data_IF_108947916874
#
_entry.id   IF_108947916874
#
_cell.length_a   1.000
_cell.length_b   1.000
_cell.length_c   1.000
_cell.angle_alpha   90.00
_cell.angle_beta   90.00
_cell.angle_gamma   90.00
#
_symmetry.space_group_name_H-M   'P 1'
#
loop_
_entity.id
_entity.type
_entity.pdbx_description
1 polymer ?
2 non-polymer ?
3 non-polymer ?
#
# COMPACT_ATOMS: atom_id res chain seq x y z
N UNK A 9 32.29 2.68 -0.35
CA UNK A 9 31.88 2.64 -1.75
C UNK A 9 31.08 3.89 -2.13
N UNK A 10 31.46 5.03 -1.54
CA UNK A 10 30.78 6.29 -1.81
C UNK A 10 31.13 6.87 -3.17
N UNK A 11 32.01 6.24 -3.94
CA UNK A 11 32.37 6.74 -5.25
C UNK A 11 31.89 5.85 -6.38
N UNK A 12 30.93 4.98 -6.07
CA UNK A 12 30.44 4.03 -7.07
C UNK A 12 29.66 4.74 -8.18
N UNK A 13 28.75 5.64 -7.79
CA UNK A 13 27.94 6.32 -8.78
C UNK A 13 28.74 7.36 -9.56
N UNK A 14 29.80 7.90 -8.96
CA UNK A 14 30.65 8.85 -9.67
C UNK A 14 31.65 8.16 -10.58
N UNK A 15 32.02 6.91 -10.30
CA UNK A 15 32.88 6.16 -11.20
C UNK A 15 32.11 5.45 -12.31
N UNK A 16 30.78 5.40 -12.22
CA UNK A 16 29.94 4.85 -13.26
C UNK A 16 29.35 5.92 -14.18
N UNK A 17 29.54 7.20 -13.85
CA UNK A 17 28.96 8.27 -14.65
C UNK A 17 27.51 8.56 -14.34
N UNK A 18 27.08 8.30 -13.11
CA UNK A 18 25.70 8.49 -12.68
C UNK A 18 25.66 9.69 -11.73
N UNK A 19 24.86 10.70 -12.00
CA UNK A 19 24.79 11.88 -11.12
C UNK A 19 24.01 11.56 -9.84
N UNK A 20 23.98 12.54 -8.95
CA UNK A 20 23.30 12.40 -7.69
C UNK A 20 23.86 13.32 -6.62
N UNK A 21 23.21 13.36 -5.46
CA UNK A 21 23.71 14.22 -4.38
C UNK A 21 25.00 13.67 -3.78
N UNK A 22 25.87 14.58 -3.38
CA UNK A 22 27.15 14.19 -2.79
C UNK A 22 26.92 13.55 -1.43
N UNK A 23 27.32 12.29 -1.23
CA UNK A 23 27.08 11.64 0.05
C UNK A 23 28.08 12.05 1.12
N UNK A 24 27.70 11.80 2.36
CA UNK A 24 28.53 12.02 3.53
C UNK A 24 29.04 10.71 4.09
N UNK A 25 30.17 10.71 4.80
CA UNK A 25 30.67 9.47 5.41
C UNK A 25 29.66 8.87 6.39
N UNK A 26 29.50 7.54 6.31
CA UNK A 26 28.58 6.79 7.15
C UNK A 26 27.14 7.14 6.85
N UNK A 27 26.81 8.44 6.94
CA UNK A 27 25.42 8.88 6.76
C UNK A 27 24.96 8.64 5.33
N UNK A 28 25.75 9.08 4.35
CA UNK A 28 25.35 8.97 2.97
C UNK A 28 24.47 10.12 2.52
N UNK A 29 23.18 9.83 2.24
CA UNK A 29 22.24 10.85 1.82
C UNK A 29 20.97 10.84 2.67
N UNK A 30 21.01 10.22 3.85
CA UNK A 30 19.82 10.16 4.69
C UNK A 30 19.50 11.50 5.32
N UNK A 31 20.46 12.42 5.39
CA UNK A 31 20.17 13.75 5.89
C UNK A 31 19.29 14.54 4.95
N UNK A 32 19.20 14.14 3.68
CA UNK A 32 18.31 14.77 2.72
C UNK A 32 16.87 14.28 2.86
N UNK A 33 16.58 13.47 3.87
CA UNK A 33 15.23 12.99 4.14
C UNK A 33 14.47 13.89 5.11
N UNK A 34 15.03 15.06 5.45
CA UNK A 34 14.32 15.97 6.33
C UNK A 34 13.08 16.55 5.65
N UNK A 35 13.14 16.74 4.33
CA UNK A 35 11.95 17.17 3.59
C UNK A 35 10.94 16.05 3.49
N UNK A 36 11.39 14.80 3.55
CA UNK A 36 10.54 13.65 3.39
C UNK A 36 11.05 12.71 2.31
N UNK A 37 10.43 11.54 2.25
CA UNK A 37 10.81 10.55 1.25
C UNK A 37 10.41 10.99 -0.15
N UNK A 38 9.18 11.50 -0.30
CA UNK A 38 8.69 11.86 -1.62
C UNK A 38 9.35 13.12 -2.15
N UNK A 39 9.58 14.10 -1.28
CA UNK A 39 10.19 15.36 -1.72
C UNK A 39 11.63 15.15 -2.16
N UNK A 40 12.32 14.15 -1.58
CA UNK A 40 13.69 13.86 -2.00
C UNK A 40 13.73 13.26 -3.40
N UNK A 41 12.76 12.41 -3.73
CA UNK A 41 12.74 11.79 -5.05
C UNK A 41 12.33 12.79 -6.13
N UNK A 42 11.45 13.74 -5.80
CA UNK A 42 11.02 14.71 -6.80
C UNK A 42 12.10 15.74 -7.09
N UNK A 43 12.85 16.15 -6.05
CA UNK A 43 13.95 17.08 -6.27
C UNK A 43 15.08 16.42 -7.07
N UNK A 44 15.39 15.16 -6.75
CA UNK A 44 16.43 14.45 -7.50
C UNK A 44 16.00 14.18 -8.94
N UNK A 45 14.70 13.97 -9.16
CA UNK A 45 14.20 13.78 -10.52
C UNK A 45 14.19 15.08 -11.31
N UNK A 46 14.15 16.22 -10.63
CA UNK A 46 14.10 17.51 -11.32
C UNK A 46 15.48 17.94 -11.80
N UNK A 47 16.51 17.73 -10.99
CA UNK A 47 17.85 18.25 -11.29
C UNK A 47 18.77 17.22 -11.92
N UNK A 48 18.44 15.93 -11.85
CA UNK A 48 19.32 14.88 -12.35
C UNK A 48 18.79 14.14 -13.57
N UNK A 49 17.49 14.19 -13.81
CA UNK A 49 16.93 13.66 -15.04
C UNK A 49 16.36 12.25 -14.86
N UNK A 50 16.72 11.36 -15.77
CA UNK A 50 16.07 10.04 -15.82
C UNK A 50 16.72 9.04 -14.87
N UNK A 51 18.00 9.23 -14.55
CA UNK A 51 18.74 8.28 -13.72
C UNK A 51 19.64 9.05 -12.77
N UNK A 52 19.58 8.70 -11.48
CA UNK A 52 20.45 9.26 -10.48
C UNK A 52 20.71 8.21 -9.41
N UNK A 53 21.66 8.51 -8.53
CA UNK A 53 22.03 7.58 -7.48
C UNK A 53 22.31 8.30 -6.18
N UNK A 54 22.03 7.62 -5.08
CA UNK A 54 22.29 8.13 -3.74
C UNK A 54 22.59 6.96 -2.82
N UNK A 55 22.91 7.28 -1.56
CA UNK A 55 23.36 6.27 -0.60
C UNK A 55 22.49 6.33 0.65
N UNK A 56 21.87 5.21 1.00
CA UNK A 56 21.22 5.04 2.29
C UNK A 56 22.25 4.47 3.26
N UNK A 57 23.08 5.36 3.80
CA UNK A 57 24.21 4.93 4.59
C UNK A 57 25.38 4.56 3.70
N UNK A 58 25.83 3.31 3.81
CA UNK A 58 26.84 2.78 2.90
C UNK A 58 26.23 1.99 1.75
N UNK A 59 24.91 1.87 1.71
CA UNK A 59 24.23 1.10 0.68
C UNK A 59 23.97 1.97 -0.53
N UNK A 60 24.46 1.62 -1.72
CA UNK A 60 24.13 2.39 -2.91
C UNK A 60 22.74 2.07 -3.43
N UNK A 61 22.02 3.11 -3.85
CA UNK A 61 20.67 2.98 -4.37
C UNK A 61 20.58 3.70 -5.70
N UNK A 62 20.14 3.00 -6.73
CA UNK A 62 19.99 3.55 -8.08
C UNK A 62 18.51 3.73 -8.38
N UNK A 63 18.15 4.92 -8.87
CA UNK A 63 16.78 5.24 -9.23
C UNK A 63 16.65 5.31 -10.75
N UNK A 64 15.56 4.74 -11.26
CA UNK A 64 15.31 4.68 -12.70
C UNK A 64 13.92 5.25 -12.97
N UNK A 65 13.78 5.94 -14.10
CA UNK A 65 12.49 6.49 -14.52
C UNK A 65 12.09 6.06 -15.93
N UNK A 66 12.98 5.46 -16.71
CA UNK A 66 12.64 5.07 -18.07
C UNK A 66 11.66 3.90 -18.04
N UNK A 67 10.54 3.97 -18.78
CA UNK A 67 9.56 2.89 -18.73
C UNK A 67 10.09 1.55 -19.19
N UNK A 68 11.05 1.54 -20.13
CA UNK A 68 11.60 0.27 -20.59
C UNK A 68 12.53 -0.35 -19.54
N UNK A 69 13.30 0.49 -18.84
CA UNK A 69 14.17 -0.03 -17.79
C UNK A 69 13.36 -0.54 -16.61
N UNK A 70 12.25 0.13 -16.29
CA UNK A 70 11.39 -0.35 -15.22
C UNK A 70 10.71 -1.65 -15.62
N UNK A 71 10.30 -1.76 -16.88
CA UNK A 71 9.69 -3.00 -17.37
C UNK A 71 10.70 -4.15 -17.34
N UNK A 72 11.96 -3.86 -17.64
CA UNK A 72 12.99 -4.90 -17.62
C UNK A 72 13.28 -5.36 -16.20
N UNK A 73 13.25 -4.44 -15.24
CA UNK A 73 13.60 -4.78 -13.87
C UNK A 73 12.48 -5.59 -13.21
N UNK A 74 11.24 -5.14 -13.36
CA UNK A 74 10.13 -5.72 -12.61
C UNK A 74 9.47 -6.90 -13.31
N UNK A 75 9.44 -6.90 -14.64
CA UNK A 75 8.70 -7.91 -15.42
C UNK A 75 9.64 -8.90 -16.09
N UNK A 76 10.58 -8.41 -16.89
CA UNK A 76 11.43 -9.27 -17.70
C UNK A 76 12.47 -10.08 -16.92
N UNK A 77 13.44 -9.41 -16.34
CA UNK A 77 14.55 -10.07 -15.65
C UNK A 77 14.27 -10.08 -14.15
N UNK A 78 13.07 -10.52 -13.77
CA UNK A 78 12.70 -10.53 -12.36
C UNK A 78 13.23 -11.79 -11.66
N UNK A 79 12.98 -12.96 -12.23
CA UNK A 79 13.42 -14.20 -11.60
C UNK A 79 14.94 -14.38 -11.64
N UNK A 80 15.63 -13.64 -12.50
CA UNK A 80 17.07 -13.81 -12.68
C UNK A 80 17.89 -12.82 -11.86
N UNK A 81 17.49 -11.56 -11.81
CA UNK A 81 18.31 -10.52 -11.16
C UNK A 81 17.52 -9.82 -10.07
N UNK A 82 16.36 -9.27 -10.42
CA UNK A 82 15.58 -8.45 -9.50
C UNK A 82 14.46 -9.29 -8.89
N UNK A 83 14.87 -10.18 -7.99
CA UNK A 83 13.96 -11.12 -7.35
C UNK A 83 13.53 -10.68 -5.95
N UNK A 84 14.42 -10.03 -5.19
CA UNK A 84 14.19 -9.73 -3.80
C UNK A 84 14.23 -8.23 -3.55
N UNK A 85 13.67 -7.82 -2.42
CA UNK A 85 13.79 -6.45 -1.94
C UNK A 85 14.98 -6.35 -0.97
N UNK A 86 15.26 -5.14 -0.49
CA UNK A 86 16.42 -5.05 0.39
C UNK A 86 16.08 -5.60 1.78
N UNK A 87 17.06 -6.23 2.44
CA UNK A 87 16.83 -6.75 3.80
C UNK A 87 16.83 -5.61 4.81
N UNK A 88 15.88 -5.73 5.76
CA UNK A 88 15.62 -4.61 6.67
C UNK A 88 15.52 -5.12 8.09
N UNK A 89 16.36 -4.53 8.90
CA UNK A 89 16.28 -4.74 10.33
C UNK A 89 16.29 -6.19 10.78
N UNK A 90 16.21 -6.40 12.09
CA UNK A 90 16.04 -7.76 12.63
C UNK A 90 14.63 -8.27 12.40
N UNK A 91 14.52 -9.34 11.62
CA UNK A 91 13.21 -9.90 11.32
C UNK A 91 12.79 -11.01 12.27
N UNK A 92 13.70 -11.58 13.03
CA UNK A 92 13.30 -12.56 14.03
C UNK A 92 12.89 -13.81 13.28
N UNK A 93 11.64 -14.22 13.51
CA UNK A 93 11.08 -15.37 12.81
C UNK A 93 10.44 -14.96 11.50
N UNK A 94 10.05 -13.69 11.37
CA UNK A 94 9.37 -13.12 10.20
C UNK A 94 10.18 -13.25 8.93
N UNK A 95 11.40 -13.74 8.92
CA UNK A 95 12.07 -14.07 7.64
C UNK A 95 11.23 -14.82 6.66
N UNK A 96 10.34 -15.68 7.14
CA UNK A 96 9.50 -16.51 6.27
C UNK A 96 8.33 -15.74 5.68
N UNK A 97 8.20 -14.45 5.96
CA UNK A 97 7.13 -13.67 5.35
C UNK A 97 7.34 -13.56 3.85
N UNK A 98 6.26 -13.74 3.09
CA UNK A 98 6.34 -13.81 1.64
C UNK A 98 7.01 -12.57 1.06
N UNK A 99 6.83 -11.42 1.71
CA UNK A 99 7.46 -10.19 1.23
C UNK A 99 8.89 -10.07 1.71
N UNK A 100 9.21 -10.64 2.87
CA UNK A 100 10.59 -10.66 3.35
C UNK A 100 11.37 -11.79 2.72
N UNK A 101 10.70 -12.91 2.41
CA UNK A 101 11.35 -14.07 1.81
C UNK A 101 12.02 -13.71 0.49
N UNK A 102 12.99 -14.52 0.10
CA UNK A 102 13.82 -14.24 -1.06
C UNK A 102 13.97 -15.50 -1.91
N UNK A 103 14.10 -15.29 -3.22
CA UNK A 103 14.48 -16.31 -4.20
C UNK A 103 13.44 -17.44 -4.20
N UNK A 104 13.87 -18.71 -4.28
CA UNK A 104 12.95 -19.82 -4.45
C UNK A 104 12.03 -19.98 -3.25
N UNK A 105 12.47 -19.54 -2.06
CA UNK A 105 11.60 -19.60 -0.88
C UNK A 105 10.36 -18.75 -1.08
N UNK A 106 10.51 -17.59 -1.72
CA UNK A 106 9.34 -16.75 -2.03
C UNK A 106 8.50 -17.37 -3.13
N UNK A 107 9.14 -17.98 -4.13
CA UNK A 107 8.41 -18.56 -5.25
C UNK A 107 7.46 -19.66 -4.79
N UNK A 108 7.80 -20.35 -3.70
CA UNK A 108 6.88 -21.32 -3.11
C UNK A 108 5.76 -20.63 -2.35
N UNK A 109 6.08 -19.58 -1.59
CA UNK A 109 5.06 -18.85 -0.85
C UNK A 109 4.13 -18.09 -1.79
N UNK A 110 4.68 -17.51 -2.86
CA UNK A 110 3.85 -16.83 -3.84
C UNK A 110 2.89 -17.80 -4.53
N UNK A 111 3.35 -19.03 -4.78
CA UNK A 111 2.52 -20.01 -5.45
C UNK A 111 1.50 -20.63 -4.50
N UNK A 112 1.91 -20.92 -3.26
CA UNK A 112 0.98 -21.52 -2.29
C UNK A 112 -0.06 -20.54 -1.80
N UNK A 113 0.14 -19.23 -2.02
CA UNK A 113 -0.82 -18.21 -1.59
C UNK A 113 -1.53 -17.54 -2.75
N UNK A 114 -1.18 -17.90 -3.99
CA UNK A 114 -1.79 -17.32 -5.19
C UNK A 114 -3.26 -17.72 -5.32
N UNK A 115 -3.63 -18.99 -5.09
CA UNK A 115 -5.06 -19.34 -5.19
C UNK A 115 -5.95 -18.59 -4.23
N UNK A 116 -5.41 -18.06 -3.13
CA UNK A 116 -6.25 -17.31 -2.17
C UNK A 116 -6.70 -15.97 -2.73
N UNK A 117 -6.06 -15.48 -3.79
CA UNK A 117 -6.43 -14.20 -4.37
C UNK A 117 -6.79 -14.37 -5.85
N UNK A 118 -7.80 -15.19 -6.13
CA UNK A 118 -8.24 -15.48 -7.49
C UNK A 118 -9.56 -14.77 -7.77
N UNK A 119 -9.98 -14.86 -9.04
CA UNK A 119 -11.25 -14.26 -9.45
C UNK A 119 -12.45 -14.97 -8.86
N UNK A 120 -12.29 -16.22 -8.44
CA UNK A 120 -13.40 -16.97 -7.86
C UNK A 120 -13.43 -16.88 -6.35
N UNK A 121 -12.27 -16.93 -5.72
CA UNK A 121 -12.20 -16.86 -4.26
C UNK A 121 -12.61 -15.48 -3.75
N UNK A 122 -12.41 -14.43 -4.56
CA UNK A 122 -12.80 -13.09 -4.14
C UNK A 122 -14.31 -12.96 -4.07
N UNK A 123 -15.04 -13.64 -4.95
CA UNK A 123 -16.49 -13.53 -4.95
C UNK A 123 -17.10 -14.23 -3.73
N UNK A 124 -16.39 -15.21 -3.16
CA UNK A 124 -16.87 -15.87 -1.95
C UNK A 124 -16.90 -14.91 -0.78
N UNK A 125 -15.96 -13.98 -0.71
CA UNK A 125 -15.87 -13.05 0.41
C UNK A 125 -16.76 -11.82 0.24
N UNK A 126 -17.40 -11.66 -0.92
CA UNK A 126 -18.27 -10.50 -1.14
C UNK A 126 -19.45 -10.49 -0.17
N UNK A 127 -20.21 -11.59 0.03
CA UNK A 127 -21.29 -11.55 1.02
C UNK A 127 -20.80 -11.35 2.45
N UNK A 128 -19.53 -11.63 2.73
CA UNK A 128 -19.02 -11.47 4.09
C UNK A 128 -18.62 -10.02 4.34
N UNK A 129 -17.85 -9.42 3.44
CA UNK A 129 -17.41 -8.05 3.64
C UNK A 129 -18.52 -7.03 3.38
N UNK A 130 -19.57 -7.43 2.65
CA UNK A 130 -20.71 -6.55 2.50
C UNK A 130 -21.51 -6.40 3.79
N UNK A 131 -21.36 -7.35 4.72
CA UNK A 131 -22.01 -7.23 6.02
C UNK A 131 -21.45 -6.05 6.81
N UNK A 132 -20.13 -5.91 6.84
CA UNK A 132 -19.51 -4.79 7.54
C UNK A 132 -19.76 -3.47 6.83
N UNK A 133 -20.13 -3.50 5.55
CA UNK A 133 -20.61 -2.29 4.90
C UNK A 133 -21.89 -1.78 5.52
N UNK A 134 -22.73 -2.69 6.05
CA UNK A 134 -23.91 -2.29 6.80
C UNK A 134 -23.56 -1.83 8.21
N UNK A 135 -22.53 -2.44 8.82
CA UNK A 135 -22.10 -2.03 10.15
C UNK A 135 -21.47 -0.65 10.11
N UNK A 136 -20.74 -0.34 9.03
CA UNK A 136 -20.13 0.97 8.91
C UNK A 136 -21.18 2.07 8.80
N UNK A 137 -22.34 1.76 8.22
CA UNK A 137 -23.44 2.73 8.17
C UNK A 137 -23.98 2.98 9.57
N UNK A 138 -24.07 1.92 10.40
CA UNK A 138 -24.58 2.07 11.74
C UNK A 138 -23.69 2.97 12.59
N UNK A 139 -22.38 2.77 12.51
CA UNK A 139 -21.45 3.68 13.19
C UNK A 139 -21.47 5.06 12.56
N UNK A 140 -21.74 5.14 11.26
CA UNK A 140 -21.88 6.44 10.61
C UNK A 140 -23.20 7.10 10.99
N UNK A 141 -24.30 6.34 10.94
CA UNK A 141 -25.59 6.89 11.31
C UNK A 141 -25.59 7.41 12.74
N UNK A 142 -24.71 6.89 13.59
CA UNK A 142 -24.57 7.39 14.95
C UNK A 142 -23.74 8.66 14.98
N UNK A 143 -22.61 8.67 14.26
CA UNK A 143 -21.75 9.84 14.22
C UNK A 143 -22.21 10.88 13.21
N UNK A 144 -23.25 10.59 12.42
CA UNK A 144 -23.85 11.58 11.54
C UNK A 144 -25.09 12.23 12.14
N UNK A 145 -25.93 11.44 12.83
CA UNK A 145 -27.08 12.01 13.52
C UNK A 145 -26.65 12.85 14.71
N UNK A 146 -25.47 12.56 15.29
CA UNK A 146 -24.93 13.42 16.33
C UNK A 146 -24.48 14.77 15.78
N UNK A 147 -24.35 14.90 14.46
CA UNK A 147 -24.10 16.16 13.80
C UNK A 147 -22.84 16.89 14.24
N UNK A 148 -21.69 16.29 14.00
CA UNK A 148 -20.41 16.89 14.37
C UNK A 148 -19.32 16.23 13.53
N UNK A 149 -18.17 16.90 13.37
CA UNK A 149 -17.10 16.34 12.53
C UNK A 149 -16.65 14.96 13.01
N UNK A 150 -16.33 14.10 12.05
CA UNK A 150 -15.97 12.71 12.31
C UNK A 150 -14.57 12.46 11.76
N UNK A 151 -13.74 11.79 12.54
CA UNK A 151 -12.41 11.38 12.09
C UNK A 151 -12.55 10.13 11.23
N UNK A 152 -12.06 10.19 9.99
CA UNK A 152 -12.28 9.12 9.04
C UNK A 152 -11.40 7.90 9.29
N UNK A 153 -10.18 8.12 9.80
CA UNK A 153 -9.27 7.00 10.00
C UNK A 153 -9.74 6.04 11.10
N UNK A 154 -10.61 6.50 11.99
CA UNK A 154 -11.11 5.62 13.05
C UNK A 154 -12.23 4.72 12.54
N UNK A 155 -13.22 5.31 11.85
CA UNK A 155 -14.34 4.52 11.35
C UNK A 155 -13.88 3.61 10.20
N UNK A 156 -13.06 4.13 9.30
CA UNK A 156 -12.55 3.30 8.21
C UNK A 156 -11.55 2.27 8.74
N UNK A 157 -10.72 2.66 9.71
CA UNK A 157 -9.82 1.71 10.32
C UNK A 157 -10.55 0.59 11.04
N UNK A 158 -11.70 0.89 11.62
CA UNK A 158 -12.51 -0.15 12.24
C UNK A 158 -13.11 -1.08 11.19
N UNK A 159 -13.63 -0.51 10.10
CA UNK A 159 -14.17 -1.33 9.01
C UNK A 159 -13.09 -2.24 8.43
N UNK A 160 -11.91 -1.67 8.14
CA UNK A 160 -10.83 -2.46 7.57
C UNK A 160 -10.39 -3.56 8.53
N UNK A 161 -10.37 -3.26 9.83
CA UNK A 161 -9.92 -4.26 10.81
C UNK A 161 -10.93 -5.39 10.96
N UNK A 162 -12.23 -5.07 10.92
CA UNK A 162 -13.24 -6.12 10.98
C UNK A 162 -13.28 -6.93 9.70
N UNK A 163 -13.01 -6.29 8.55
CA UNK A 163 -12.94 -7.03 7.29
C UNK A 163 -11.74 -7.98 7.30
N UNK A 164 -10.64 -7.54 7.92
CA UNK A 164 -9.46 -8.41 8.02
C UNK A 164 -9.78 -9.66 8.81
N UNK A 165 -10.31 -9.49 10.02
CA UNK A 165 -10.53 -10.62 10.92
C UNK A 165 -11.55 -11.61 10.36
N UNK A 166 -12.51 -11.14 9.57
CA UNK A 166 -13.53 -12.04 9.03
C UNK A 166 -13.03 -12.78 7.80
N UNK A 167 -12.25 -12.11 6.94
CA UNK A 167 -11.74 -12.74 5.74
C UNK A 167 -10.46 -13.52 5.97
N UNK A 168 -9.71 -13.20 7.03
CA UNK A 168 -8.50 -13.96 7.32
C UNK A 168 -8.83 -15.22 8.13
N UNK A 169 -9.53 -15.07 9.25
CA UNK A 169 -9.88 -16.19 10.10
C UNK A 169 -11.37 -16.43 10.21
N UNK A 170 -12.16 -15.37 10.40
CA UNK A 170 -13.61 -15.51 10.50
C UNK A 170 -14.17 -15.01 11.81
N UNK A 171 -13.39 -14.21 12.53
CA UNK A 171 -13.81 -13.65 13.81
C UNK A 171 -14.59 -12.36 13.54
N UNK A 172 -15.88 -12.37 13.87
CA UNK A 172 -16.75 -11.22 13.64
C UNK A 172 -16.75 -10.33 14.88
N UNK A 173 -16.09 -9.18 14.78
CA UNK A 173 -16.06 -8.19 15.85
C UNK A 173 -16.48 -6.84 15.28
N UNK A 174 -16.64 -5.86 16.16
CA UNK A 174 -16.94 -4.48 15.79
C UNK A 174 -15.85 -3.63 16.44
N UNK A 175 -14.72 -3.50 15.73
CA UNK A 175 -13.54 -2.85 16.29
C UNK A 175 -13.81 -1.45 16.81
N UNK A 176 -14.90 -0.82 16.37
CA UNK A 176 -15.27 0.49 16.89
C UNK A 176 -16.19 0.41 18.10
N UNK A 177 -17.04 -0.63 18.18
CA UNK A 177 -17.96 -0.77 19.30
C UNK A 177 -17.32 -1.45 20.50
N UNK A 178 -16.31 -2.29 20.29
CA UNK A 178 -15.60 -2.99 21.35
C UNK A 178 -14.15 -2.54 21.35
N UNK A 179 -13.85 -1.34 21.87
CA UNK A 179 -12.47 -0.84 21.87
C UNK A 179 -11.74 -1.16 23.18
N UNK A 180 -11.65 -2.46 23.49
CA UNK A 180 -11.01 -2.93 24.73
C UNK A 180 -9.78 -3.80 24.40
N UNK A 181 -9.86 -4.65 23.37
CA UNK A 181 -8.72 -5.39 22.91
C UNK A 181 -8.77 -5.72 21.40
N UNK A 182 -9.08 -4.73 20.56
CA UNK A 182 -9.19 -4.95 19.12
C UNK A 182 -7.82 -5.23 18.49
N UNK A 183 -7.11 -6.22 19.03
CA UNK A 183 -5.80 -6.55 18.54
C UNK A 183 -4.79 -5.46 18.36
N UNK A 184 -4.15 -5.40 17.20
CA UNK A 184 -3.16 -4.33 16.94
C UNK A 184 -2.16 -4.07 18.04
N UNK A 197 12.68 9.11 13.39
CA UNK A 197 12.78 7.67 13.62
C UNK A 197 14.05 7.34 14.43
N UNK A 198 13.88 6.54 15.49
CA UNK A 198 14.99 6.31 16.42
C UNK A 198 15.71 4.98 16.24
N UNK A 199 15.11 3.90 16.76
CA UNK A 199 15.79 2.61 16.81
C UNK A 199 16.25 2.13 15.44
N UNK A 200 15.58 2.56 14.38
CA UNK A 200 15.68 2.01 13.12
C UNK A 200 16.47 2.89 12.06
N UNK A 201 16.36 4.22 12.23
CA UNK A 201 17.31 5.12 11.58
C UNK A 201 18.78 4.78 11.80
N UNK A 202 19.16 4.50 13.04
CA UNK A 202 20.49 3.98 13.34
C UNK A 202 20.71 2.60 12.73
N UNK A 203 19.62 1.89 12.41
CA UNK A 203 19.75 0.57 11.80
C UNK A 203 20.12 0.68 10.32
N UNK A 204 19.54 1.65 9.62
CA UNK A 204 19.84 1.82 8.20
C UNK A 204 21.27 2.28 8.00
N UNK A 205 21.75 3.20 8.84
CA UNK A 205 23.13 3.67 8.72
C UNK A 205 24.11 2.60 9.19
N UNK A 206 23.71 1.79 10.19
CA UNK A 206 24.55 0.74 10.74
C UNK A 206 23.90 -0.61 10.49
N UNK A 207 24.09 -1.18 9.29
CA UNK A 207 23.51 -2.50 9.00
C UNK A 207 24.21 -3.64 9.72
N UNK A 208 25.39 -3.41 10.29
CA UNK A 208 26.13 -4.44 11.00
C UNK A 208 25.60 -4.69 12.41
N UNK A 209 24.51 -4.03 12.80
CA UNK A 209 23.86 -4.29 14.08
C UNK A 209 22.67 -5.23 13.94
N UNK A 210 22.30 -5.61 12.72
CA UNK A 210 21.17 -6.52 12.53
C UNK A 210 21.44 -7.90 13.11
N UNK A 211 22.57 -8.55 12.84
CA UNK A 211 22.77 -9.91 13.39
C UNK A 211 22.82 -9.96 14.90
N UNK A 212 23.29 -8.90 15.55
CA UNK A 212 23.37 -8.90 17.01
C UNK A 212 21.97 -8.90 17.61
N UNK A 213 21.05 -8.14 17.02
CA UNK A 213 19.68 -8.11 17.52
C UNK A 213 18.92 -9.39 17.19
N UNK A 214 19.35 -10.13 16.15
CA UNK A 214 18.71 -11.40 15.83
C UNK A 214 19.07 -12.46 16.85
N UNK A 215 20.33 -12.50 17.29
CA UNK A 215 20.77 -13.48 18.27
C UNK A 215 20.27 -13.17 19.68
N UNK A 216 19.75 -11.95 19.90
CA UNK A 216 19.19 -11.56 21.18
C UNK A 216 17.66 -11.63 21.19
N UNK A 217 17.07 -12.32 20.21
CA UNK A 217 15.63 -12.47 20.08
C UNK A 217 14.91 -11.13 19.93
N UNK A 218 15.64 -10.08 19.52
CA UNK A 218 15.07 -8.76 19.36
C UNK A 218 14.58 -8.60 17.93
N UNK A 219 13.34 -8.13 17.78
CA UNK A 219 12.74 -7.92 16.48
C UNK A 219 12.26 -6.47 16.37
N UNK A 220 12.22 -5.97 15.13
CA UNK A 220 11.68 -4.63 14.90
C UNK A 220 10.22 -4.56 15.33
N UNK A 221 9.47 -5.63 15.07
CA UNK A 221 8.11 -5.69 15.56
C UNK A 221 8.16 -5.89 17.08
N UNK A 222 7.14 -5.45 17.81
CA UNK A 222 7.06 -5.79 19.24
C UNK A 222 6.87 -7.29 19.35
N UNK A 223 7.98 -8.00 19.59
CA UNK A 223 7.98 -9.45 19.52
C UNK A 223 7.04 -10.10 20.52
N UNK A 224 6.70 -9.41 21.61
CA UNK A 224 5.78 -9.98 22.59
C UNK A 224 4.39 -10.21 22.02
N UNK A 225 4.05 -9.56 20.90
CA UNK A 225 2.83 -9.91 20.17
C UNK A 225 3.26 -11.10 19.30
N UNK A 226 2.46 -11.44 18.29
CA UNK A 226 2.77 -12.54 17.37
C UNK A 226 2.48 -13.85 18.09
N UNK A 227 3.11 -14.07 19.26
CA UNK A 227 2.83 -15.26 20.05
C UNK A 227 1.36 -15.32 20.44
N UNK A 228 0.69 -14.17 20.54
CA UNK A 228 -0.75 -14.15 20.63
C UNK A 228 -1.37 -14.85 19.43
N UNK A 229 -1.07 -14.36 18.23
CA UNK A 229 -1.55 -15.02 17.03
C UNK A 229 -0.97 -16.41 16.86
N UNK A 230 0.28 -16.62 17.32
CA UNK A 230 0.86 -17.95 17.26
C UNK A 230 0.07 -18.95 18.10
N UNK A 231 -0.57 -18.48 19.17
CA UNK A 231 -1.47 -19.31 19.97
C UNK A 231 -2.94 -19.02 19.69
N UNK A 232 -3.26 -17.90 19.03
CA UNK A 232 -4.65 -17.66 18.63
C UNK A 232 -5.08 -18.60 17.52
N UNK A 233 -4.15 -18.99 16.64
CA UNK A 233 -4.44 -19.94 15.58
C UNK A 233 -4.25 -21.35 16.13
N UNK A 234 -5.03 -21.70 17.16
CA UNK A 234 -5.02 -23.04 17.74
C UNK A 234 -6.38 -23.70 17.68
N UNK A 235 -7.45 -22.98 18.02
CA UNK A 235 -8.78 -23.54 17.91
C UNK A 235 -9.26 -23.65 16.47
N UNK A 236 -8.63 -22.92 15.54
CA UNK A 236 -8.92 -23.03 14.12
C UNK A 236 -8.20 -24.19 13.45
N UNK A 237 -6.96 -24.50 13.88
CA UNK A 237 -6.28 -25.68 13.33
C UNK A 237 -6.78 -26.97 13.91
N UNK A 238 -7.93 -26.93 14.59
CA UNK A 238 -8.58 -28.13 15.10
C UNK A 238 -10.00 -28.30 14.60
N UNK A 239 -10.64 -27.25 14.10
CA UNK A 239 -12.00 -27.34 13.61
C UNK A 239 -12.23 -26.35 12.48
N UNK A 250 -12.50 -18.37 4.11
CA UNK A 250 -11.60 -17.30 4.54
C UNK A 250 -10.18 -17.56 4.07
N UNK A 251 -9.26 -16.65 4.44
CA UNK A 251 -7.87 -16.81 4.07
C UNK A 251 -7.23 -18.01 4.76
N UNK A 252 -7.56 -18.22 6.04
CA UNK A 252 -6.93 -19.30 6.81
C UNK A 252 -7.36 -20.66 6.31
N UNK A 253 -8.67 -20.88 6.16
CA UNK A 253 -9.17 -22.18 5.73
C UNK A 253 -8.62 -22.59 4.38
N UNK A 254 -8.37 -21.64 3.49
CA UNK A 254 -7.80 -21.93 2.17
C UNK A 254 -6.28 -22.04 2.20
N UNK A 255 -5.66 -22.39 3.32
CA UNK A 255 -4.19 -22.47 3.36
C UNK A 255 -3.68 -23.74 4.02
N UNK A 256 -4.35 -24.18 5.09
CA UNK A 256 -3.82 -25.28 5.88
C UNK A 256 -4.19 -26.60 5.24
N UNK A 257 -5.29 -26.62 4.47
CA UNK A 257 -5.93 -27.84 4.03
C UNK A 257 -4.98 -28.81 3.35
N UNK A 258 -3.96 -28.30 2.66
CA UNK A 258 -3.02 -29.16 1.97
C UNK A 258 -2.17 -29.92 3.00
N UNK A 269 3.74 -28.73 2.77
CA UNK A 269 2.71 -28.03 3.52
C UNK A 269 3.30 -26.88 4.31
N UNK A 270 2.49 -25.85 4.55
CA UNK A 270 2.93 -24.69 5.30
C UNK A 270 3.17 -25.06 6.76
N UNK A 271 4.24 -24.51 7.33
CA UNK A 271 4.58 -24.75 8.72
C UNK A 271 3.63 -23.99 9.65
N UNK A 272 3.83 -24.16 10.95
CA UNK A 272 3.03 -23.45 11.94
C UNK A 272 3.57 -22.04 12.18
N UNK A 273 4.90 -21.89 12.25
CA UNK A 273 5.47 -20.56 12.40
C UNK A 273 5.37 -19.76 11.11
N UNK A 274 5.45 -20.43 9.95
CA UNK A 274 5.22 -19.74 8.69
C UNK A 274 3.77 -19.27 8.60
N UNK A 275 2.83 -20.11 9.05
CA UNK A 275 1.42 -19.77 8.90
C UNK A 275 1.07 -18.52 9.70
N UNK A 276 1.68 -18.35 10.87
CA UNK A 276 1.47 -17.13 11.64
C UNK A 276 2.22 -15.95 11.02
N UNK A 277 3.40 -16.21 10.42
CA UNK A 277 4.17 -15.14 9.81
C UNK A 277 3.45 -14.56 8.60
N UNK A 278 2.78 -15.40 7.81
CA UNK A 278 2.07 -14.91 6.64
C UNK A 278 0.81 -14.13 7.03
N UNK A 279 0.15 -14.53 8.11
CA UNK A 279 -1.04 -13.82 8.55
C UNK A 279 -0.73 -12.45 9.13
N UNK A 280 0.50 -12.23 9.59
CA UNK A 280 0.87 -10.91 10.10
C UNK A 280 1.00 -9.90 8.97
N UNK A 281 1.57 -10.34 7.84
CA UNK A 281 1.67 -9.46 6.69
C UNK A 281 0.28 -9.16 6.12
N UNK A 282 -0.61 -10.15 6.15
CA UNK A 282 -1.96 -9.94 5.65
C UNK A 282 -2.74 -8.95 6.51
N UNK A 283 -2.44 -8.87 7.81
CA UNK A 283 -3.10 -7.91 8.67
C UNK A 283 -2.50 -6.53 8.51
N UNK A 284 -1.16 -6.44 8.47
CA UNK A 284 -0.50 -5.15 8.29
C UNK A 284 -0.88 -4.52 6.96
N UNK A 285 -1.08 -5.32 5.93
CA UNK A 285 -1.46 -4.79 4.62
C UNK A 285 -2.89 -4.27 4.63
N UNK A 286 -3.87 -5.16 4.76
CA UNK A 286 -5.27 -4.81 4.65
C UNK A 286 -5.75 -3.77 5.64
N UNK A 287 -4.93 -3.39 6.62
CA UNK A 287 -5.34 -2.41 7.63
C UNK A 287 -4.91 -0.99 7.22
N UNK A 288 -3.61 -0.73 7.26
CA UNK A 288 -3.11 0.62 6.97
C UNK A 288 -3.38 1.01 5.52
N UNK A 289 -3.40 0.04 4.61
CA UNK A 289 -3.64 0.36 3.20
C UNK A 289 -5.09 0.76 2.97
N UNK A 290 -6.04 -0.09 3.40
CA UNK A 290 -7.45 0.21 3.18
C UNK A 290 -7.88 1.46 3.94
N UNK A 291 -7.34 1.66 5.15
CA UNK A 291 -7.76 2.81 5.95
C UNK A 291 -7.24 4.12 5.37
N UNK A 292 -5.98 4.14 4.93
CA UNK A 292 -5.38 5.38 4.46
C UNK A 292 -5.95 5.80 3.10
N UNK A 293 -6.12 4.83 2.19
CA UNK A 293 -6.61 5.16 0.85
C UNK A 293 -8.05 5.66 0.91
N UNK A 294 -8.89 5.02 1.73
CA UNK A 294 -10.27 5.46 1.85
C UNK A 294 -10.35 6.87 2.42
N UNK A 295 -9.47 7.21 3.36
CA UNK A 295 -9.43 8.57 3.88
C UNK A 295 -8.96 9.55 2.82
N UNK A 296 -8.04 9.14 1.96
CA UNK A 296 -7.62 9.98 0.85
C UNK A 296 -8.74 10.17 -0.17
N UNK A 297 -9.58 9.16 -0.37
CA UNK A 297 -10.65 9.26 -1.35
C UNK A 297 -11.72 10.23 -0.85
N UNK A 298 -12.16 10.07 0.39
CA UNK A 298 -13.20 10.94 0.92
C UNK A 298 -12.75 12.38 1.07
N UNK A 299 -11.44 12.62 1.15
CA UNK A 299 -10.95 14.00 1.14
C UNK A 299 -11.16 14.64 -0.23
N UNK A 300 -10.85 13.90 -1.30
CA UNK A 300 -11.03 14.43 -2.64
C UNK A 300 -12.51 14.60 -2.97
N UNK A 301 -13.35 13.67 -2.53
CA UNK A 301 -14.78 13.76 -2.80
C UNK A 301 -15.42 14.93 -2.05
N UNK A 302 -14.91 15.25 -0.86
CA UNK A 302 -15.45 16.38 -0.10
C UNK A 302 -14.93 17.71 -0.62
N UNK A 303 -13.73 17.72 -1.20
CA UNK A 303 -13.17 18.94 -1.77
C UNK A 303 -13.56 19.13 -3.24
N UNK A 304 -14.18 18.14 -3.86
CA UNK A 304 -14.66 18.23 -5.24
C UNK A 304 -16.08 17.67 -5.28
N UNK A 305 -17.07 18.46 -4.87
CA UNK A 305 -18.46 17.96 -4.87
C UNK A 305 -18.97 17.58 -6.25
N UNK A 306 -18.41 18.14 -7.31
CA UNK A 306 -18.81 17.74 -8.67
C UNK A 306 -18.43 16.30 -8.95
N UNK A 307 -17.37 15.80 -8.31
CA UNK A 307 -16.99 14.39 -8.48
C UNK A 307 -17.82 13.50 -7.57
N UNK A 308 -18.11 13.95 -6.35
CA UNK A 308 -18.89 13.14 -5.43
C UNK A 308 -20.34 13.02 -5.90
N UNK A 309 -20.91 14.11 -6.43
CA UNK A 309 -22.28 14.04 -6.93
C UNK A 309 -22.37 13.12 -8.14
N UNK A 310 -21.41 13.22 -9.07
CA UNK A 310 -21.41 12.33 -10.23
C UNK A 310 -21.19 10.88 -9.84
N UNK A 311 -20.42 10.64 -8.78
CA UNK A 311 -20.20 9.27 -8.32
C UNK A 311 -21.46 8.73 -7.62
N UNK A 312 -22.13 9.58 -6.85
CA UNK A 312 -23.36 9.14 -6.19
C UNK A 312 -24.47 8.87 -7.19
N UNK A 313 -24.48 9.59 -8.31
CA UNK A 313 -25.50 9.35 -9.34
C UNK A 313 -25.25 8.03 -10.06
N UNK A 314 -23.99 7.67 -10.26
CA UNK A 314 -23.68 6.39 -10.89
C UNK A 314 -23.99 5.22 -9.95
N UNK A 315 -23.71 5.39 -8.65
CA UNK A 315 -23.99 4.33 -7.69
C UNK A 315 -25.49 4.09 -7.59
N UNK A 316 -26.28 5.16 -7.54
CA UNK A 316 -27.73 5.01 -7.51
C UNK A 316 -28.30 4.52 -8.83
N UNK A 317 -27.60 4.75 -9.95
CA UNK A 317 -28.08 4.25 -11.23
C UNK A 317 -27.86 2.75 -11.36
N UNK A 318 -26.68 2.27 -10.99
CA UNK A 318 -26.42 0.83 -11.04
C UNK A 318 -27.21 0.10 -9.96
N UNK A 319 -27.22 0.66 -8.75
CA UNK A 319 -27.95 0.09 -7.62
C UNK A 319 -29.13 0.99 -7.27
N UNK A 320 -30.32 0.71 -7.80
CA UNK A 320 -31.46 1.59 -7.56
C UNK A 320 -32.00 1.44 -6.14
N UNK A 321 -32.34 2.57 -5.53
CA UNK A 321 -32.98 2.61 -4.21
C UNK A 321 -32.13 1.91 -3.15
N UNK A 322 -30.85 2.27 -3.10
CA UNK A 322 -29.91 1.73 -2.11
C UNK A 322 -29.85 0.20 -2.18
N UNK A 323 -29.62 -0.32 -3.38
CA UNK A 323 -29.54 -1.76 -3.56
C UNK A 323 -28.20 -2.29 -3.06
N UNK A 324 -28.16 -3.55 -2.64
CA UNK A 324 -26.90 -4.13 -2.14
C UNK A 324 -25.92 -4.34 -3.28
N UNK A 325 -24.62 -4.10 -3.05
CA UNK A 325 -23.63 -4.29 -4.10
C UNK A 325 -23.11 -5.72 -4.15
N UNK A 326 -22.91 -6.21 -5.37
CA UNK A 326 -22.42 -7.56 -5.61
C UNK A 326 -21.03 -7.48 -6.26
N UNK A 327 -20.46 -8.66 -6.52
CA UNK A 327 -19.15 -8.73 -7.15
C UNK A 327 -19.20 -8.17 -8.57
N UNK A 328 -20.20 -8.59 -9.34
CA UNK A 328 -20.35 -8.08 -10.71
C UNK A 328 -20.80 -6.64 -10.74
N UNK A 329 -21.45 -6.16 -9.68
CA UNK A 329 -21.85 -4.75 -9.62
C UNK A 329 -20.65 -3.83 -9.51
N UNK A 330 -19.67 -4.21 -8.69
CA UNK A 330 -18.48 -3.38 -8.51
C UNK A 330 -17.68 -3.29 -9.80
N UNK A 331 -17.55 -4.41 -10.52
CA UNK A 331 -16.79 -4.43 -11.76
C UNK A 331 -17.46 -3.66 -12.89
N UNK A 332 -18.68 -3.17 -12.69
CA UNK A 332 -19.38 -2.43 -13.72
C UNK A 332 -19.17 -0.92 -13.60
N UNK A 333 -19.20 -0.39 -12.38
CA UNK A 333 -19.04 1.04 -12.16
C UNK A 333 -17.66 1.51 -12.62
N UNK A 334 -17.61 2.22 -13.75
CA UNK A 334 -16.34 2.68 -14.28
C UNK A 334 -15.89 4.00 -13.67
N UNK A 335 -16.81 4.92 -13.39
CA UNK A 335 -16.43 6.17 -12.76
C UNK A 335 -15.95 5.96 -11.33
N UNK A 336 -16.50 4.94 -10.65
CA UNK A 336 -15.96 4.57 -9.34
C UNK A 336 -14.52 4.08 -9.47
N UNK A 337 -14.21 3.38 -10.56
CA UNK A 337 -12.84 2.96 -10.81
C UNK A 337 -11.96 4.15 -11.17
N UNK A 338 -12.53 5.13 -11.89
CA UNK A 338 -11.77 6.32 -12.24
C UNK A 338 -11.43 7.16 -11.01
N UNK A 339 -12.31 7.17 -10.00
CA UNK A 339 -12.03 7.90 -8.78
C UNK A 339 -10.98 7.19 -7.95
N UNK A 340 -11.07 5.86 -7.86
CA UNK A 340 -10.09 5.10 -7.08
C UNK A 340 -8.72 5.16 -7.74
N UNK A 341 -8.67 5.04 -9.06
CA UNK A 341 -7.38 5.05 -9.75
C UNK A 341 -6.70 6.42 -9.70
N UNK A 342 -7.48 7.49 -9.72
CA UNK A 342 -6.88 8.83 -9.69
C UNK A 342 -6.37 9.19 -8.31
N UNK A 343 -7.04 8.71 -7.25
CA UNK A 343 -6.55 8.95 -5.90
C UNK A 343 -5.26 8.17 -5.64
N UNK A 344 -5.18 6.94 -6.15
CA UNK A 344 -3.95 6.16 -6.02
C UNK A 344 -2.81 6.79 -6.80
N UNK A 345 -3.10 7.57 -7.84
CA UNK A 345 -2.06 8.32 -8.53
C UNK A 345 -1.46 9.40 -7.63
N UNK A 346 -2.33 10.14 -6.94
CA UNK A 346 -1.85 11.21 -6.06
C UNK A 346 -1.17 10.63 -4.82
N UNK A 347 -1.74 9.58 -4.24
CA UNK A 347 -1.23 9.01 -2.99
C UNK A 347 -0.97 7.52 -3.16
N UNK A 348 0.14 7.15 -3.80
CA UNK A 348 0.55 5.74 -3.78
C UNK A 348 1.29 5.41 -2.50
N UNK A 349 0.60 4.73 -1.57
CA UNK A 349 1.14 4.50 -0.24
C UNK A 349 2.41 3.67 -0.23
N UNK A 350 2.84 3.16 -1.38
CA UNK A 350 4.10 2.45 -1.45
C UNK A 350 5.26 3.42 -1.63
N UNK A 351 5.05 4.48 -2.42
CA UNK A 351 6.04 5.50 -2.65
C UNK A 351 7.18 4.97 -3.54
N UNK A 352 7.80 3.88 -3.10
CA UNK A 352 8.95 3.29 -3.78
C UNK A 352 8.79 1.84 -4.10
N UNK A 353 9.40 1.40 -5.19
CA UNK A 353 9.51 -0.01 -5.56
C UNK A 353 10.99 -0.36 -5.59
N UNK A 354 11.40 -1.31 -4.75
CA UNK A 354 12.81 -1.63 -4.58
C UNK A 354 13.08 -3.07 -5.02
N UNK A 355 14.23 -3.27 -5.67
CA UNK A 355 14.70 -4.57 -6.09
C UNK A 355 16.20 -4.64 -5.88
N UNK A 356 16.69 -5.80 -5.44
CA UNK A 356 18.11 -6.03 -5.19
C UNK A 356 18.72 -6.66 -6.43
N UNK A 357 19.83 -6.08 -6.90
CA UNK A 357 20.54 -6.62 -8.06
C UNK A 357 21.38 -7.81 -7.62
N UNK A 358 21.06 -8.99 -8.15
CA UNK A 358 21.72 -10.22 -7.73
C UNK A 358 23.06 -10.45 -8.41
N UNK A 359 23.28 -9.87 -9.59
CA UNK A 359 24.53 -10.10 -10.31
C UNK A 359 24.80 -8.92 -11.22
N UNK A 360 26.03 -8.84 -11.71
CA UNK A 360 26.43 -7.78 -12.64
C UNK A 360 25.67 -7.96 -13.95
N UNK A 361 24.86 -6.96 -14.30
CA UNK A 361 24.02 -7.01 -15.50
C UNK A 361 24.08 -5.67 -16.20
N UNK A 362 23.51 -5.63 -17.41
CA UNK A 362 23.47 -4.42 -18.23
C UNK A 362 22.09 -4.34 -18.86
N UNK A 363 21.25 -3.43 -18.38
CA UNK A 363 19.87 -3.29 -18.83
C UNK A 363 19.73 -2.03 -19.65
N UNK A 364 19.22 -2.16 -20.87
CA UNK A 364 18.89 -1.03 -21.74
C UNK A 364 20.08 -0.09 -21.95
N UNK A 365 21.28 -0.62 -21.87
CA UNK A 365 22.48 0.13 -22.17
C UNK A 365 23.19 0.78 -21.00
N UNK A 366 23.06 0.24 -19.80
CA UNK A 366 23.83 0.73 -18.66
C UNK A 366 24.12 -0.42 -17.72
N UNK A 367 25.32 -0.38 -17.12
CA UNK A 367 25.78 -1.44 -16.24
C UNK A 367 25.38 -1.17 -14.81
N UNK A 368 24.98 -2.23 -14.10
CA UNK A 368 24.59 -2.17 -12.70
C UNK A 368 25.41 -3.17 -11.92
N UNK A 369 26.26 -2.75 -10.99
CA UNK A 369 27.05 -3.71 -10.22
C UNK A 369 26.19 -4.49 -9.23
N UNK A 370 26.75 -5.61 -8.78
CA UNK A 370 26.03 -6.49 -7.85
C UNK A 370 25.90 -5.83 -6.49
N UNK A 371 24.74 -6.02 -5.86
CA UNK A 371 24.47 -5.51 -4.54
C UNK A 371 23.77 -4.18 -4.49
N UNK A 372 23.57 -3.52 -5.63
CA UNK A 372 22.92 -2.21 -5.67
C UNK A 372 21.41 -2.40 -5.66
N UNK A 373 20.73 -1.65 -4.79
CA UNK A 373 19.28 -1.70 -4.72
C UNK A 373 18.71 -0.75 -5.77
N UNK A 374 17.99 -1.30 -6.75
CA UNK A 374 17.37 -0.51 -7.79
C UNK A 374 15.99 -0.06 -7.32
N UNK A 375 15.80 1.24 -7.19
CA UNK A 375 14.57 1.81 -6.67
C UNK A 375 13.79 2.49 -7.80
N UNK A 376 12.48 2.34 -7.76
CA UNK A 376 11.57 2.95 -8.72
C UNK A 376 10.72 3.98 -7.98
N UNK A 377 10.95 5.28 -8.18
CA UNK A 377 10.16 6.28 -7.46
C UNK A 377 8.74 6.41 -8.00
N UNK A 378 7.80 5.69 -7.39
CA UNK A 378 6.42 5.71 -7.88
C UNK A 378 5.77 7.07 -7.66
N UNK A 379 6.05 7.72 -6.52
CA UNK A 379 5.47 9.02 -6.26
C UNK A 379 5.95 10.07 -7.24
N UNK A 380 7.25 10.07 -7.55
CA UNK A 380 7.79 11.07 -8.47
C UNK A 380 7.30 10.84 -9.89
N UNK A 381 7.09 9.59 -10.29
CA UNK A 381 6.60 9.30 -11.64
C UNK A 381 5.13 9.69 -11.79
N UNK A 382 4.36 9.65 -10.70
CA UNK A 382 2.94 9.99 -10.76
C UNK A 382 2.69 11.49 -10.88
N UNK A 383 3.62 12.33 -10.41
CA UNK A 383 3.44 13.77 -10.48
C UNK A 383 4.51 14.39 -11.38
N UNK A 384 4.57 13.95 -12.64
CA UNK A 384 5.55 14.40 -13.58
C UNK A 384 4.85 14.99 -14.81
N UNK A 385 5.17 16.23 -15.20
CA UNK A 385 4.55 16.80 -16.42
C UNK A 385 4.90 16.04 -17.70
N UNK A 386 5.89 15.15 -17.66
CA UNK A 386 6.22 14.37 -18.85
C UNK A 386 5.08 13.43 -19.25
N UNK A 387 4.30 12.97 -18.27
CA UNK A 387 3.21 12.03 -18.54
C UNK A 387 1.86 12.48 -18.03
N UNK A 388 1.79 13.48 -17.15
CA UNK A 388 0.53 13.92 -16.57
C UNK A 388 0.40 15.42 -16.72
N UNK A 389 -0.79 15.87 -17.14
CA UNK A 389 -1.09 17.28 -17.25
C UNK A 389 -1.78 17.74 -15.97
N UNK A 390 -1.27 18.84 -15.39
CA UNK A 390 -1.68 19.31 -14.07
C UNK A 390 -1.53 18.16 -13.07
N UNK A 391 -0.31 17.85 -12.64
CA UNK A 391 -0.11 16.70 -11.75
C UNK A 391 -0.51 16.97 -10.31
N UNK A 392 -0.69 18.22 -9.92
CA UNK A 392 -1.13 18.56 -8.57
C UNK A 392 -2.64 18.57 -8.42
N UNK A 393 -3.38 18.43 -9.51
CA UNK A 393 -4.84 18.49 -9.48
C UNK A 393 -5.45 17.10 -9.48
N UNK A 394 -6.73 17.05 -9.10
CA UNK A 394 -7.51 15.82 -9.00
C UNK A 394 -8.52 15.80 -10.13
N UNK A 395 -8.17 15.13 -11.23
CA UNK A 395 -9.02 15.04 -12.41
C UNK A 395 -9.32 13.58 -12.71
N UNK A 396 -10.47 13.06 -12.26
CA UNK A 396 -10.77 11.64 -12.48
C UNK A 396 -10.90 11.25 -13.94
N UNK A 397 -11.15 12.20 -14.84
CA UNK A 397 -11.30 11.89 -16.26
C UNK A 397 -9.99 11.46 -16.92
N UNK A 398 -8.87 11.45 -16.19
CA UNK A 398 -7.64 10.94 -16.74
C UNK A 398 -7.70 9.43 -16.97
N UNK A 399 -8.55 8.73 -16.23
CA UNK A 399 -8.66 7.27 -16.32
C UNK A 399 -9.95 6.84 -17.03
N UNK A 400 -10.59 7.74 -17.76
CA UNK A 400 -11.76 7.35 -18.55
C UNK A 400 -11.35 6.38 -19.65
N UNK A 401 -12.33 5.59 -20.12
CA UNK A 401 -12.05 4.58 -21.13
C UNK A 401 -11.54 5.19 -22.43
N UNK A 402 -11.73 6.49 -22.62
CA UNK A 402 -11.12 7.17 -23.76
C UNK A 402 -9.68 7.58 -23.45
N UNK A 403 -9.40 7.96 -22.20
CA UNK A 403 -8.09 8.44 -21.81
C UNK A 403 -7.24 7.40 -21.09
N UNK A 404 -7.81 6.24 -20.73
CA UNK A 404 -7.04 5.21 -20.06
C UNK A 404 -6.05 4.52 -20.98
N UNK A 405 -6.15 4.72 -22.30
CA UNK A 405 -5.27 4.05 -23.23
C UNK A 405 -3.92 4.75 -23.36
N UNK A 406 -3.88 6.06 -23.16
CA UNK A 406 -2.66 6.85 -23.31
C UNK A 406 -1.93 7.05 -21.99
N UNK A 407 -1.87 6.00 -21.16
CA UNK A 407 -1.19 6.05 -19.88
C UNK A 407 -0.24 4.87 -19.81
N UNK A 408 1.04 5.15 -19.61
CA UNK A 408 2.05 4.11 -19.55
C UNK A 408 1.84 3.22 -18.33
N UNK A 409 1.69 1.90 -18.48
CA UNK A 409 1.45 1.04 -17.32
C UNK A 409 2.65 0.91 -16.39
N UNK A 410 3.82 1.41 -16.77
CA UNK A 410 5.00 1.36 -15.93
C UNK A 410 5.34 2.70 -15.28
N UNK A 411 4.65 3.77 -15.66
CA UNK A 411 4.72 5.01 -14.91
C UNK A 411 3.70 5.02 -13.78
N UNK A 412 2.55 4.38 -13.97
CA UNK A 412 1.48 4.29 -12.98
C UNK A 412 1.46 2.85 -12.45
N UNK A 413 2.20 2.61 -11.37
CA UNK A 413 2.30 1.29 -10.75
C UNK A 413 2.01 1.42 -9.25
N UNK A 414 0.73 1.56 -8.88
CA UNK A 414 0.40 1.61 -7.44
C UNK A 414 0.51 0.26 -6.76
N UNK A 415 0.51 -0.84 -7.51
CA UNK A 415 0.59 -2.18 -6.94
C UNK A 415 1.84 -2.92 -7.40
N UNK A 416 2.82 -2.18 -7.94
CA UNK A 416 3.98 -2.81 -8.53
C UNK A 416 3.67 -3.49 -9.85
N UNK A 417 4.56 -4.42 -10.22
CA UNK A 417 4.38 -5.16 -11.46
C UNK A 417 5.28 -6.39 -11.43
N UNK A 418 4.98 -7.33 -12.33
CA UNK A 418 5.76 -8.54 -12.44
C UNK A 418 5.37 -9.58 -11.40
N UNK A 419 6.23 -10.59 -11.22
CA UNK A 419 5.92 -11.65 -10.24
C UNK A 419 5.90 -11.15 -8.80
N UNK A 420 6.70 -10.15 -8.46
CA UNK A 420 6.78 -9.63 -7.10
C UNK A 420 5.78 -8.51 -6.84
N UNK A 421 4.70 -8.43 -7.61
CA UNK A 421 3.73 -7.37 -7.46
C UNK A 421 2.83 -7.64 -6.26
N UNK A 422 1.85 -6.74 -6.06
CA UNK A 422 0.92 -6.87 -4.94
C UNK A 422 0.00 -8.07 -5.16
N UNK A 423 0.12 -9.08 -4.28
CA UNK A 423 -0.71 -10.26 -4.40
C UNK A 423 -2.14 -9.98 -3.96
N UNK A 424 -2.36 -8.91 -3.20
CA UNK A 424 -3.69 -8.57 -2.76
C UNK A 424 -4.26 -7.36 -3.47
N UNK A 425 -3.91 -7.22 -4.76
CA UNK A 425 -4.39 -6.09 -5.54
C UNK A 425 -5.89 -6.16 -5.76
N UNK A 426 -6.37 -7.22 -6.41
CA UNK A 426 -7.79 -7.35 -6.69
C UNK A 426 -8.61 -7.49 -5.41
N UNK A 427 -8.00 -7.99 -4.33
CA UNK A 427 -8.69 -8.06 -3.06
C UNK A 427 -8.84 -6.68 -2.43
N UNK A 428 -7.89 -5.78 -2.68
CA UNK A 428 -7.93 -4.46 -2.07
C UNK A 428 -8.98 -3.58 -2.74
N UNK A 429 -8.99 -3.53 -4.07
CA UNK A 429 -9.94 -2.68 -4.77
C UNK A 429 -11.38 -3.11 -4.53
N UNK A 430 -11.61 -4.41 -4.34
CA UNK A 430 -12.96 -4.88 -4.08
C UNK A 430 -13.43 -4.47 -2.68
N UNK A 431 -12.53 -4.52 -1.70
CA UNK A 431 -12.89 -4.15 -0.33
C UNK A 431 -13.13 -2.65 -0.20
N UNK A 432 -12.34 -1.84 -0.93
CA UNK A 432 -12.50 -0.40 -0.85
C UNK A 432 -13.75 0.07 -1.57
N UNK A 433 -13.97 -0.42 -2.79
CA UNK A 433 -15.12 0.02 -3.56
C UNK A 433 -16.43 -0.44 -2.92
N UNK A 434 -16.45 -1.64 -2.34
CA UNK A 434 -17.65 -2.10 -1.63
C UNK A 434 -17.97 -1.21 -0.45
N UNK A 435 -16.95 -0.66 0.21
CA UNK A 435 -17.17 0.32 1.27
C UNK A 435 -17.57 1.67 0.70
N UNK A 436 -17.00 2.05 -0.44
CA UNK A 436 -17.33 3.34 -1.05
C UNK A 436 -18.78 3.36 -1.54
N UNK A 437 -19.28 2.23 -2.03
CA UNK A 437 -20.66 2.17 -2.52
C UNK A 437 -21.63 2.31 -1.37
N UNK A 438 -21.43 1.54 -0.29
CA UNK A 438 -22.37 1.55 0.82
C UNK A 438 -22.33 2.86 1.60
N UNK A 439 -21.17 3.51 1.65
CA UNK A 439 -21.06 4.77 2.40
C UNK A 439 -21.77 5.90 1.65
N UNK A 440 -21.49 6.03 0.36
CA UNK A 440 -22.06 7.12 -0.43
C UNK A 440 -23.54 6.94 -0.73
N UNK A 441 -24.12 5.76 -0.46
CA UNK A 441 -25.53 5.56 -0.71
C UNK A 441 -26.39 6.25 0.35
N UNK A 442 -25.84 6.46 1.55
CA UNK A 442 -26.61 6.99 2.66
C UNK A 442 -26.14 8.35 3.16
N UNK A 443 -24.91 8.76 2.86
CA UNK A 443 -24.36 9.99 3.41
C UNK A 443 -23.60 10.76 2.35
N UNK A 444 -23.50 12.07 2.57
CA UNK A 444 -22.66 12.96 1.80
C UNK A 444 -21.58 13.54 2.69
N UNK A 445 -20.58 14.16 2.09
CA UNK A 445 -19.41 14.65 2.81
C UNK A 445 -19.06 16.06 2.38
N UNK A 446 -18.89 16.95 3.35
CA UNK A 446 -18.48 18.33 3.13
C UNK A 446 -17.32 18.67 4.07
N UNK A 447 -16.47 19.61 3.67
CA UNK A 447 -15.33 19.98 4.53
C UNK A 447 -15.81 20.65 5.82
N UNK A 448 -14.88 20.74 6.76
CA UNK A 448 -15.13 21.38 8.06
C UNK A 448 -14.13 22.50 8.28
N UNK A 449 -14.32 23.23 9.38
CA UNK A 449 -13.38 24.27 9.78
C UNK A 449 -12.04 23.71 10.20
N UNK A 450 -11.99 22.45 10.61
CA UNK A 450 -10.74 21.79 10.97
C UNK A 450 -10.13 21.04 9.79
N UNK A 451 -10.86 20.90 8.69
CA UNK A 451 -10.32 20.20 7.52
C UNK A 451 -9.15 20.99 6.94
N UNK A 452 -8.04 20.30 6.72
CA UNK A 452 -6.81 20.94 6.25
C UNK A 452 -6.89 21.11 4.74
N UNK A 453 -7.12 22.34 4.30
CA UNK A 453 -7.18 22.65 2.87
C UNK A 453 -6.15 23.74 2.57
N UNK A 454 -5.11 23.46 1.78
CA UNK A 454 -4.81 22.15 1.17
C UNK A 454 -4.30 21.12 2.17
N UNK A 455 -4.27 19.86 1.77
CA UNK A 455 -3.85 18.78 2.66
C UNK A 455 -2.34 18.62 2.64
N UNK A 456 -1.74 18.53 3.82
CA UNK A 456 -0.32 18.28 3.96
C UNK A 456 -0.09 16.82 4.37
N UNK A 457 0.92 16.21 3.78
CA UNK A 457 1.23 14.81 4.07
C UNK A 457 2.07 14.71 5.35
N UNK A 458 2.19 13.48 5.85
CA UNK A 458 2.95 13.24 7.06
C UNK A 458 4.44 13.44 6.81
N UNK A 459 5.14 13.92 7.83
CA UNK A 459 6.58 14.16 7.73
C UNK A 459 7.40 12.89 7.76
N UNK A 460 6.83 11.78 8.23
CA UNK A 460 7.53 10.52 8.28
C UNK A 460 7.58 9.83 6.93
N UNK A 461 7.33 8.52 6.91
CA UNK A 461 7.34 7.77 5.67
C UNK A 461 6.14 6.86 5.53
N UNK A 462 5.25 6.90 6.52
CA UNK A 462 3.89 6.44 6.27
C UNK A 462 3.19 7.49 5.42
N UNK A 463 2.53 7.05 4.35
CA UNK A 463 1.84 7.99 3.48
C UNK A 463 0.42 8.22 4.00
N UNK A 464 0.37 8.87 5.16
CA UNK A 464 -0.86 9.29 5.80
C UNK A 464 -0.89 10.80 5.90
N UNK A 465 -2.06 11.40 6.08
CA UNK A 465 -2.12 12.86 6.22
C UNK A 465 -1.38 13.32 7.47
N UNK A 466 -0.91 14.58 7.41
CA UNK A 466 -0.26 15.17 8.57
C UNK A 466 -1.22 15.26 9.75
N UNK A 467 -2.41 15.81 9.51
CA UNK A 467 -3.49 15.83 10.48
C UNK A 467 -4.61 14.89 10.01
N UNK A 468 -5.23 14.16 10.95
CA UNK A 468 -6.29 13.22 10.54
C UNK A 468 -7.44 13.94 9.87
N UNK A 469 -7.94 13.34 8.79
CA UNK A 469 -8.98 13.98 7.99
C UNK A 469 -10.29 13.98 8.76
N UNK A 470 -10.91 15.15 8.86
CA UNK A 470 -12.21 15.32 9.51
C UNK A 470 -13.12 16.07 8.55
N UNK A 471 -14.34 15.56 8.38
CA UNK A 471 -15.30 16.14 7.45
C UNK A 471 -16.67 16.22 8.11
N UNK A 472 -17.57 16.95 7.48
CA UNK A 472 -18.97 17.04 7.91
C UNK A 472 -19.79 16.02 7.14
N UNK A 473 -20.61 15.26 7.86
CA UNK A 473 -21.40 14.18 7.29
C UNK A 473 -22.88 14.54 7.45
N UNK A 474 -23.63 14.41 6.36
CA UNK A 474 -25.07 14.66 6.36
C UNK A 474 -25.79 13.46 5.78
N UNK A 475 -26.97 13.16 6.33
CA UNK A 475 -27.77 12.04 5.86
C UNK A 475 -28.71 12.48 4.74
N UNK A 476 -28.79 11.66 3.71
CA UNK A 476 -29.62 11.98 2.54
C UNK A 476 -31.09 11.66 2.80
X LIG B 1 3.32 -5.92 -2.36
X LIG B 1 0.45 -2.07 -3.11
X LIG B 1 -3.02 -4.16 -0.44
X LIG B 1 -0.23 -8.08 0.14
X LIG B 1 2.86 -4.69 -2.78
X LIG B 1 3.60 -3.72 -3.55
X LIG B 1 2.81 -2.66 -3.76
X LIG B 1 1.54 -2.91 -3.13
X LIG B 1 3.22 -1.39 -4.55
X LIG B 1 5.05 -3.88 -4.05
X LIG B 1 5.04 -4.48 -5.45
X LIG B 1 6.45 -4.67 -5.92
X LIG B 1 6.63 -5.02 -7.12
X LIG B 1 7.39 -4.46 -5.12
X LIG B 1 -0.73 -2.27 -2.42
X LIG B 1 -1.81 -1.33 -2.28
X LIG B 1 -2.78 -1.90 -1.54
X LIG B 1 -2.33 -3.24 -1.20
X LIG B 1 -1.79 0.09 -2.91
X LIG B 1 -4.16 -1.35 -1.08
X LIG B 1 -4.64 -0.13 -1.38
X LIG B 1 -2.60 -5.43 -0.11
X LIG B 1 -3.40 -6.46 0.52
X LIG B 1 -2.62 -7.55 0.69
X LIG B 1 -1.32 -7.24 0.16
X LIG B 1 -4.89 -6.26 0.91
X LIG B 1 -2.96 -8.93 1.31
X LIG B 1 -4.15 -9.29 1.79
X LIG B 1 0.99 -7.83 -0.46
X LIG B 1 2.14 -8.70 -0.44
X LIG B 1 3.12 -8.10 -1.13
X LIG B 1 2.62 -6.83 -1.61
X LIG B 1 2.23 -10.08 0.25
X LIG B 1 4.53 -8.66 -1.38
X LIG B 1 4.49 -9.61 -2.58
X LIG B 1 5.87 -10.12 -2.88
X LIG B 1 5.99 -10.99 -3.79
X LIG B 1 6.84 -9.66 -2.23
X LIG B 1 1.60 -4.16 -2.54
X LIG B 1 -1.08 -3.42 -1.75
X LIG B 1 -1.33 -5.93 -0.32
X LIG B 1 1.31 -6.69 -1.18
X LIG B 1 0.14 -5.03 -1.40
X LIG C 1 12.27 0.05 4.82
X LIG C 1 12.33 -0.47 8.64
X LIG C 1 14.24 -2.03 10.16
X LIG C 1 12.24 -1.87 8.86
X LIG C 1 13.43 0.05 9.19
X LIG C 1 9.26 2.50 8.33
X LIG C 1 9.35 3.71 5.79
X LIG C 1 10.07 2.03 7.31
X LIG C 1 8.55 3.66 8.11
X LIG C 1 8.60 4.27 6.84
X LIG C 1 10.06 2.53 6.03
X LIG C 1 12.43 0.53 3.48
X LIG C 1 11.03 2.34 3.91
X LIG C 1 14.39 -0.67 9.94
X LIG C 1 13.12 -2.63 9.63
X LIG C 1 13.39 1.40 8.86
X LIG C 1 13.73 3.92 8.48
X LIG C 1 14.51 2.00 9.38
X LIG C 1 12.60 3.22 7.95
X LIG C 1 8.24 -2.09 10.56
X LIG C 1 10.11 -0.65 10.20
X LIG C 1 8.88 -1.21 8.39
X LIG C 1 8.02 -1.97 9.19
X LIG C 1 8.68 -1.06 6.96
X LIG C 1 8.22 -0.85 4.34
X LIG C 1 7.32 -1.64 5.04
X LIG C 1 9.29 -0.26 5.00
X LIG C 1 8.12 -0.64 2.97
X LIG C 1 13.75 -1.75 4.14
X LIG C 1 13.90 -1.26 2.85
X LIG C 1 13.22 -0.10 2.52
X LIG C 1 12.10 5.60 7.10
X LIG C 1 13.24 6.16 7.65
X LIG C 1 7.61 -3.08 1.85
X LIG C 1 6.23 -3.61 2.32
X LIG C 1 5.58 -4.86 1.69
X LIG C 1 3.09 -5.10 3.25
X LIG C 1 2.34 -4.05 2.39
X LIG C 1 2.23 -2.67 2.54
X LIG C 1 1.69 -4.66 1.31
X LIG C 1 0.84 -2.61 0.56
X LIG C 1 1.47 -1.94 1.62
X LIG C 1 10.92 1.85 5.21
X LIG C 1 11.82 1.68 3.01
X LIG C 1 14.73 3.33 9.22
X LIG C 1 9.35 -1.42 11.08
X LIG C 1 7.59 -1.71 6.38
X LIG C 1 12.96 -1.12 5.11
X LIG C 1 11.89 4.24 7.29
X LIG C 1 14.04 5.28 8.35
X LIG C 1 11.40 0.63 5.67
X LIG C 1 9.97 -0.63 8.85
X LIG C 1 12.30 1.86 8.19
X LIG C 1 9.54 -0.25 6.34
X LIG C 1 8.41 -1.86 2.08
X LIG C 1 0.96 -3.94 0.44
X LIG C 1 8.22 -3.77 1.10
X LIG C 1 4.55 -5.83 2.68
X LIG C 1 10.98 0.41 7.55
#
# INVERSE_FOLDING_TARGET
>A
MAYLYGTHSHGLFKKLGIPGPTPLPFLGNILSYHKGFCMFDMECHKKYGKVWGFYDGQQPVLAITDPDMIKTVLVKECYSVFTNRRPFGPVGFMKSAISIAEDEEWKRLRSLLSPTFTSGKLKEMVPIIAQYGDVLVRNLRREAETGKPVTLKDVFGAYSMDVITSTSFGVNIDSLNNPQDPFVENTKKLLRFDFLDPFFLSITVFPFLIPILEVLNICVFPREVTNFLRKSVKRMKESRLEDTQKHRVDFLQLMIDSQNSKETESHKALSDLELVAQSIIFIFAGYETTSSVLSFIMYELATHPDVQQKLQEEIDAVLPNKAPPTYDTVLQMEYLDMVVNETLRLFPIAMRLERVCKKDVEINGMFIPKGVVVMIPSYALHRDPKYWTEPEKFLPERFSKKNKDNIDPYIYTPFGSGPRNCIGMRFALMNMKLALIRVLQNFSFKPCKETQIPLKLSLGGLLQPEKPVVLKVESRDGTVSGAHHHH
>B hetero
1 HEM CHA CHB CHC CHD C1A C2A C3A C4A CMA CAA CBA CGA O1A O2A C1B C2B C3B C4B CMB CAB CBB C1C C2C C3C C4C CMC CAC CBC C1D C2D C3D C4D CMD CAD CBD CGD O1D O2D NA NB NC ND FE
>C hetero
1 O39 C13 C15 C16 C17 C18 C01 C02 C03 C04 C05 C06 C09 C11 C19 C20 C21 C22 C24 C26 C27 C28 C29 C30 C32 C33 C36 C37 C38 C40 C41 C42 C44 C45 C48 C49 C50 C52 C54 C55 C56 C58 C59 C08 C12 C25 C31 C35 C39 C43 C46 N10 N14 N23 N34 N47 N57 O53 S51 IR07
#
